data_IF_266719436900
#
_entry.id   IF_266719436900
#
_cell.length_a   1.000
_cell.length_b   1.000
_cell.length_c   1.000
_cell.angle_alpha   90.00
_cell.angle_beta   90.00
_cell.angle_gamma   90.00
#
_symmetry.space_group_name_H-M   'P 1'
#
loop_
_entity.id
_entity.type
_entity.pdbx_description
1 polymer ?
#
# COMPACT_ATOMS: atom_id res chain seq x y z
N UNK A 1 24.33 -16.54 -35.45
CA UNK A 1 23.89 -18.29 -35.80
C UNK A 1 23.59 -19.16 -35.09
N UNK A 2 22.81 -19.93 -34.51
CA UNK A 2 21.39 -19.74 -34.60
C UNK A 2 20.24 -19.67 -33.11
N UNK A 3 19.82 -18.81 -32.82
CA UNK A 3 18.63 -19.16 -31.46
C UNK A 3 17.94 -20.74 -31.71
N UNK A 4 17.70 -21.50 -30.89
CA UNK A 4 16.53 -22.50 -30.70
C UNK A 4 16.83 -22.84 -29.71
N UNK A 5 15.82 -22.37 -28.77
CA UNK A 5 14.91 -23.22 -27.73
C UNK A 5 13.59 -22.74 -27.56
N UNK A 6 12.60 -23.55 -27.66
CA UNK A 6 11.41 -23.28 -27.65
C UNK A 6 10.54 -22.39 -26.72
N UNK A 7 10.01 -21.32 -27.59
CA UNK A 7 8.69 -21.19 -26.73
C UNK A 7 7.52 -22.18 -26.65
N UNK A 8 7.39 -23.00 -26.16
CA UNK A 8 6.31 -24.03 -25.65
C UNK A 8 5.71 -23.88 -23.85
N UNK A 9 4.54 -23.85 -23.90
CA UNK A 9 4.06 -24.45 -22.14
C UNK A 9 4.05 -23.52 -21.00
N UNK A 10 2.86 -22.86 -20.93
CA UNK A 10 2.41 -23.05 -19.35
C UNK A 10 3.45 -22.90 -18.42
N UNK A 11 4.10 -21.90 -18.18
CA UNK A 11 5.05 -21.29 -16.98
C UNK A 11 5.06 -20.67 -15.78
N UNK A 12 3.22 -20.37 -15.97
CA UNK A 12 2.98 -19.83 -14.88
C UNK A 12 2.26 -20.08 -13.52
N UNK A 13 2.28 -21.92 -13.49
CA UNK A 13 2.04 -22.53 -12.52
C UNK A 13 2.56 -23.49 -12.46
N UNK A 14 3.42 -23.79 -11.02
CA UNK A 14 3.81 -24.82 -10.32
C UNK A 14 3.70 -24.76 -8.64
N UNK A 15 3.44 -26.03 -8.55
CA UNK A 15 2.76 -26.18 -7.18
C UNK A 15 2.03 -25.28 -6.18
N UNK A 16 1.36 -24.53 -6.78
CA UNK A 16 0.18 -23.58 -5.81
C UNK A 16 0.48 -22.76 -4.82
N UNK A 17 1.60 -21.92 -5.62
CA UNK A 17 2.53 -20.94 -4.55
C UNK A 17 2.29 -19.27 -5.27
N UNK A 18 2.11 -18.20 -5.05
CA UNK A 18 2.71 -16.92 -4.95
C UNK A 18 3.97 -16.81 -6.63
N UNK A 19 3.85 -16.24 -7.49
CA UNK A 19 5.40 -16.36 -8.63
C UNK A 19 5.00 -15.48 -9.38
N UNK A 20 4.15 -14.23 -9.46
CA UNK A 20 4.23 -13.13 -10.29
C UNK A 20 4.14 -11.81 -9.41
N UNK A 21 4.24 -10.56 -9.95
CA UNK A 21 3.50 -9.50 -9.92
C UNK A 21 2.76 -9.14 -10.96
N UNK A 22 1.93 -8.86 -11.18
CA UNK A 22 0.97 -8.69 -12.40
C UNK A 22 0.53 -7.22 -12.28
N UNK A 23 1.14 -6.53 -13.43
CA UNK A 23 0.64 -4.81 -13.51
C UNK A 23 -0.75 -5.03 -13.93
N UNK A 24 -1.62 -4.13 -13.66
CA UNK A 24 -2.84 -3.96 -14.38
C UNK A 24 -2.71 -1.95 -15.05
N UNK A 25 -1.84 -2.44 -16.28
CA UNK A 25 -1.64 -0.94 -16.97
C UNK A 25 -2.83 0.39 -17.37
N UNK A 26 -3.91 -0.30 -17.23
CA UNK A 26 -5.25 0.66 -17.45
C UNK A 26 -5.34 1.64 -16.46
N UNK A 27 -4.67 1.16 -15.28
CA UNK A 27 -4.60 2.25 -14.14
C UNK A 27 -3.37 3.24 -14.05
N UNK A 28 -2.48 2.65 -15.04
CA UNK A 28 -1.08 3.77 -15.15
C UNK A 28 -1.29 5.01 -15.36
N UNK A 29 -0.59 5.85 -14.76
CA UNK A 29 -0.99 7.70 -14.52
C UNK A 29 -0.71 7.96 -16.77
N UNK A 30 0.80 7.43 -16.94
CA UNK A 30 0.67 7.55 -18.70
C UNK A 30 -0.03 6.95 -19.25
N UNK A 31 -0.73 6.02 -19.27
CA UNK A 31 -2.26 5.74 -20.02
C UNK A 31 -3.82 6.76 -19.58
N UNK A 32 -3.62 7.45 -18.48
CA UNK A 32 -4.24 8.58 -18.03
C UNK A 32 -4.04 9.65 -19.28
N UNK A 33 -2.84 9.86 -18.69
CA UNK A 33 -2.36 11.15 -19.07
C UNK A 33 -1.25 11.41 -20.16
N UNK A 34 -1.20 11.32 -21.14
CA UNK A 34 -0.46 11.28 -22.41
C UNK A 34 0.93 12.29 -22.04
N UNK A 35 0.81 13.25 -21.61
CA UNK A 35 2.02 14.01 -20.99
C UNK A 35 2.71 13.91 -19.97
N UNK A 36 1.63 12.71 -19.10
CA UNK A 36 2.31 12.62 -17.61
C UNK A 36 3.73 11.62 -17.62
N UNK A 37 4.44 12.15 -17.05
CA UNK A 37 6.17 11.83 -16.82
C UNK A 37 6.65 11.04 -15.17
N UNK A 38 5.22 10.61 -14.77
CA UNK A 38 5.90 9.49 -13.65
C UNK A 38 6.42 8.39 -14.30
N UNK A 39 7.34 8.03 -12.94
CA UNK A 39 8.59 7.39 -13.43
C UNK A 39 8.50 6.68 -11.55
N UNK A 40 7.93 6.86 -11.20
CA UNK A 40 8.47 5.92 -9.10
C UNK A 40 8.92 4.81 -9.17
N UNK A 41 7.61 3.93 -10.33
CA UNK A 41 7.82 2.05 -10.09
C UNK A 41 9.43 1.82 -11.07
N UNK A 42 9.70 2.65 -11.84
CA UNK A 42 10.98 3.07 -12.86
C UNK A 42 12.33 2.47 -12.10
N UNK A 43 11.92 4.04 -11.47
CA UNK A 43 13.20 5.10 -10.45
C UNK A 43 13.44 3.93 -8.98
N UNK A 44 12.74 3.51 -9.09
CA UNK A 44 12.37 2.65 -7.60
C UNK A 44 12.31 1.22 -7.63
N UNK A 45 13.21 0.80 -9.10
CA UNK A 45 13.26 -0.76 -9.32
C UNK A 45 14.69 -0.78 -9.36
N UNK A 46 15.15 -1.30 -8.13
CA UNK A 46 16.61 -1.70 -8.13
C UNK A 46 17.08 -2.88 -8.69
N UNK A 47 16.25 -3.26 -9.76
CA UNK A 47 16.76 -5.08 -10.47
C UNK A 47 16.50 -4.16 -11.82
N UNK A 48 16.42 -3.26 -12.33
CA UNK A 48 15.96 -2.32 -13.05
C UNK A 48 14.90 -3.22 -14.30
N UNK A 49 14.42 -4.10 -13.63
CA UNK A 49 12.89 -4.89 -13.80
C UNK A 49 11.65 -4.21 -14.71
N UNK A 50 11.93 -2.49 -14.76
CA UNK A 50 10.71 -1.80 -15.25
C UNK A 50 11.43 -1.00 -16.01
N UNK A 51 10.72 -0.53 -17.19
CA UNK A 51 11.42 0.33 -18.11
C UNK A 51 9.72 1.08 -18.54
N UNK A 52 9.94 2.08 -19.04
CA UNK A 52 9.14 3.39 -19.58
C UNK A 52 8.97 2.74 -21.00
N UNK A 53 7.50 2.64 -21.15
CA UNK A 53 7.17 2.48 -22.93
C UNK A 53 6.14 3.43 -23.27
N UNK A 54 5.70 3.45 -24.34
CA UNK A 54 4.52 4.69 -24.26
C UNK A 54 3.51 4.17 -24.40
N UNK A 55 2.91 4.91 -23.71
CA UNK A 55 1.68 4.59 -22.64
C UNK A 55 1.35 4.00 -21.49
N UNK A 56 3.03 4.22 -20.58
CA UNK A 56 2.93 3.24 -19.58
C UNK A 56 4.36 2.50 -18.99
N UNK A 57 4.37 1.45 -19.00
CA UNK A 57 5.56 0.94 -18.49
C UNK A 57 5.61 -0.77 -18.97
N UNK A 58 6.64 -1.59 -18.63
CA UNK A 58 6.65 -2.60 -19.26
C UNK A 58 7.76 -3.57 -17.90
N UNK A 59 7.49 -4.59 -17.62
CA UNK A 59 8.06 -5.16 -16.60
C UNK A 59 8.68 -6.60 -16.75
N UNK A 60 10.03 -6.38 -17.07
CA UNK A 60 10.87 -8.01 -17.39
C UNK A 60 10.29 -8.38 -16.19
N UNK A 61 10.13 -9.71 -16.32
CA UNK A 61 9.71 -11.28 -15.29
C UNK A 61 10.98 -12.00 -14.95
N UNK A 62 11.87 -11.74 -15.98
CA UNK A 62 13.23 -12.42 -15.98
C UNK A 62 14.09 -11.57 -14.72
N UNK A 63 14.15 -10.31 -14.97
CA UNK A 63 14.87 -9.85 -13.82
C UNK A 63 13.98 -9.34 -12.41
N UNK A 64 12.60 -9.51 -12.61
CA UNK A 64 12.37 -9.37 -11.47
C UNK A 64 12.33 -9.61 -10.28
N UNK A 65 12.72 -9.58 -9.08
CA UNK A 65 13.11 -10.55 -7.79
C UNK A 65 11.42 -10.63 -7.06
N UNK A 66 10.66 -10.20 -7.65
CA UNK A 66 9.22 -9.92 -6.89
C UNK A 66 9.60 -9.00 -5.43
N UNK A 67 10.35 -8.61 -5.47
CA UNK A 67 10.46 -7.81 -3.87
C UNK A 67 9.33 -6.63 -3.70
N UNK A 68 8.15 -6.64 -4.64
CA UNK A 68 7.11 -5.51 -4.26
C UNK A 68 7.11 -4.08 -4.51
N UNK A 69 8.52 -3.15 -4.50
CA UNK A 69 8.73 -2.57 -4.22
C UNK A 69 7.75 -1.71 -5.31
N UNK A 70 7.55 -2.06 -6.64
CA UNK A 70 6.87 -0.88 -7.58
C UNK A 70 4.81 -1.07 -7.00
N UNK A 71 5.10 -2.37 -6.30
CA UNK A 71 3.52 -2.20 -5.22
C UNK A 71 3.27 -1.03 -4.52
N UNK A 72 4.54 -1.17 -3.67
CA UNK A 72 4.02 0.00 -2.37
C UNK A 72 4.36 1.26 -2.75
N UNK A 73 5.05 2.01 -4.15
CA UNK A 73 5.73 3.09 -4.68
C UNK A 73 4.08 3.76 -5.08
N UNK A 74 3.83 2.83 -6.16
CA UNK A 74 3.02 2.73 -7.37
C UNK A 74 1.90 4.12 -6.80
N UNK A 75 1.55 5.28 -6.80
CA UNK A 75 0.13 5.84 -6.11
C UNK A 75 -0.71 5.52 -6.77
N UNK A 76 -0.73 5.07 -8.27
CA UNK A 76 -2.62 4.18 -8.82
C UNK A 76 -2.33 3.19 -8.36
N UNK A 77 -1.70 1.91 -7.78
CA UNK A 77 -2.11 0.89 -7.36
C UNK A 77 -1.68 -0.21 -9.00
N UNK A 78 -1.10 0.28 -9.62
CA UNK A 78 -0.91 -0.71 -10.76
C UNK A 78 -0.35 -2.19 -10.60
N UNK A 79 0.18 -2.53 -9.61
CA UNK A 79 0.84 -3.83 -9.04
C UNK A 79 0.35 -4.64 -8.16
N UNK A 80 0.10 -5.70 -8.24
CA UNK A 80 -0.46 -6.46 -7.09
C UNK A 80 -0.01 -7.84 -8.01
N UNK A 81 -0.08 -8.66 -6.67
CA UNK A 81 0.81 -10.13 -6.59
C UNK A 81 -0.51 -10.93 -6.99
N UNK A 82 0.41 -11.96 -7.97
CA UNK A 82 -0.49 -13.17 -8.50
C UNK A 82 -0.59 -13.73 -7.49
N UNK A 83 -2.68 -13.54 -7.11
CA UNK A 83 -2.98 -13.90 -5.89
C UNK A 83 -3.41 -13.99 -4.41
N UNK A 84 -2.17 -12.95 -4.12
CA UNK A 84 -2.07 -12.59 -2.90
C UNK A 84 -2.15 -10.88 -3.12
N UNK A 85 -3.34 -11.05 -2.34
CA UNK A 85 -4.15 -10.00 -1.87
C UNK A 85 -3.36 -9.29 -0.53
N UNK A 86 -2.01 -8.46 -0.40
CA UNK A 86 -1.79 -7.69 0.74
C UNK A 86 -2.33 -6.85 1.46
N UNK A 87 -3.55 -6.34 0.68
CA UNK A 87 -4.23 -5.58 1.51
C UNK A 87 -5.61 -6.23 2.27
N UNK A 88 -6.36 -7.54 1.58
CA UNK A 88 -7.57 -8.01 2.15
C UNK A 88 -6.63 -8.84 3.25
N UNK A 89 -5.15 -9.52 3.29
CA UNK A 89 -4.96 -10.12 4.32
C UNK A 89 -4.67 -9.25 5.29
N UNK A 90 -3.77 -7.94 5.59
CA UNK A 90 -3.63 -6.87 6.16
C UNK A 90 -5.65 -6.85 7.27
N UNK A 91 -6.43 -6.28 6.55
CA UNK A 91 -7.69 -5.90 6.71
C UNK A 91 -8.27 -7.46 7.97
N UNK A 92 -8.11 -8.60 7.01
CA UNK A 92 -8.45 -10.09 8.12
C UNK A 92 -7.76 -10.36 9.15
N UNK A 93 -6.52 -9.73 9.46
CA UNK A 93 -5.46 -9.83 10.36
C UNK A 93 -6.16 -9.59 11.62
N UNK A 94 -6.72 -10.67 12.60
CA UNK A 94 -6.78 -11.01 13.59
C UNK A 94 -6.61 -10.31 15.30
N UNK A 95 -5.22 -10.02 14.79
CA UNK A 95 -4.59 -9.98 16.07
C UNK A 95 -4.65 -8.55 17.19
N UNK A 96 -4.89 -8.89 18.25
CA UNK A 96 -5.01 -7.84 19.54
C UNK A 96 -3.70 -7.80 20.33
N UNK A 97 -2.64 -8.02 20.14
CA UNK A 97 -1.52 -7.68 21.04
C UNK A 97 -0.11 -7.83 20.21
N UNK A 98 0.93 -7.52 19.83
CA UNK A 98 2.18 -7.44 19.85
C UNK A 98 2.30 -8.21 18.37
N UNK A 99 1.71 -7.51 17.01
CA UNK A 99 1.47 -8.18 15.90
C UNK A 99 2.81 -8.33 15.38
N UNK A 100 3.12 -9.54 14.70
CA UNK A 100 4.54 -9.95 13.75
C UNK A 100 4.51 -10.00 12.30
N UNK A 101 5.29 -8.77 11.49
CA UNK A 101 5.06 -8.99 10.22
C UNK A 101 6.43 -9.66 9.32
N UNK A 102 6.03 -10.92 8.63
CA UNK A 102 7.12 -11.39 8.17
C UNK A 102 7.28 -11.56 6.52
N UNK A 103 7.89 -11.95 6.17
CA UNK A 103 7.98 -12.44 4.69
C UNK A 103 8.63 -14.04 3.98
N UNK A 104 7.73 -14.18 2.98
CA UNK A 104 8.09 -15.53 2.60
C UNK A 104 9.05 -15.78 1.52
N UNK A 105 10.12 -14.85 1.82
CA UNK A 105 10.56 -14.63 0.57
C UNK A 105 12.34 -15.45 0.83
N UNK A 106 12.12 -16.00 2.08
CA UNK A 106 12.69 -17.10 2.21
C UNK A 106 11.78 -18.50 2.63
N UNK A 107 12.52 -19.50 1.81
CA UNK A 107 11.77 -20.84 1.84
C UNK A 107 12.08 -21.17 3.50
N UNK A 108 11.45 -21.03 4.28
CA UNK A 108 11.34 -21.43 5.62
C UNK A 108 10.50 -23.11 5.74
N UNK A 109 11.49 -23.99 6.39
CA UNK A 109 10.93 -24.86 6.61
C UNK A 109 9.83 -25.06 7.52
N UNK A 110 8.44 -25.36 7.73
CA UNK A 110 7.78 -25.46 8.29
C UNK A 110 6.66 -24.61 8.36
N UNK A 111 6.33 -24.06 6.76
CA UNK A 111 5.02 -23.33 6.74
C UNK A 111 3.75 -22.80 8.01
N UNK A 112 3.88 -21.59 7.81
CA UNK A 112 3.02 -20.91 8.67
C UNK A 112 3.44 -20.71 10.58
N UNK A 113 3.96 -19.49 10.88
CA UNK A 113 4.79 -19.14 11.70
C UNK A 113 3.12 -18.78 12.62
N UNK A 114 2.40 -19.38 13.42
CA UNK A 114 1.07 -19.36 14.32
C UNK A 114 -0.09 -18.28 14.09
N UNK A 115 -0.72 -17.55 14.81
CA UNK A 115 -1.54 -17.04 14.81
C UNK A 115 -1.42 -15.32 14.76
N UNK A 116 -0.29 -14.86 15.26
CA UNK A 116 -0.17 -13.79 15.10
C UNK A 116 1.09 -13.10 13.98
N UNK A 117 1.28 -14.04 12.94
CA UNK A 117 2.17 -13.55 11.83
C UNK A 117 1.26 -13.09 10.77
N UNK A 118 1.54 -12.41 9.98
CA UNK A 118 1.34 -12.19 9.11
C UNK A 118 2.48 -11.87 7.93
N UNK A 119 2.44 -13.17 7.03
CA UNK A 119 3.63 -13.10 6.16
C UNK A 119 3.18 -12.25 4.36
N UNK A 120 4.39 -11.74 4.31
CA UNK A 120 4.49 -10.77 2.58
C UNK A 120 5.11 -11.62 1.81
N UNK A 121 4.75 -11.03 0.98
CA UNK A 121 5.19 -11.80 -0.35
C UNK A 121 7.22 -11.29 -0.27
N UNK A 122 7.46 -10.25 0.53
CA UNK A 122 8.48 -9.26 0.63
C UNK A 122 8.12 -8.16 1.62
N UNK A 123 8.74 -7.99 2.84
CA UNK A 123 8.56 -6.07 3.23
C UNK A 123 8.77 -5.31 2.36
N UNK A 124 9.40 -5.34 1.37
CA UNK A 124 9.46 -4.41 0.27
C UNK A 124 8.30 -3.91 -0.39
N UNK A 125 6.93 -4.93 0.05
CA UNK A 125 5.88 -4.36 -0.94
C UNK A 125 5.15 -3.72 0.16
N UNK A 126 5.50 -3.57 1.40
CA UNK A 126 4.75 -2.67 2.70
C UNK A 126 4.72 -1.41 2.29
N UNK A 127 3.76 -0.78 1.80
CA UNK A 127 3.74 1.15 1.62
C UNK A 127 3.92 1.65 3.37
N UNK A 128 3.96 2.74 2.85
CA UNK A 128 4.13 4.04 4.17
C UNK A 128 2.27 3.52 4.61
N UNK A 129 1.92 3.49 3.88
CA UNK A 129 -0.08 3.47 3.60
C UNK A 129 -0.27 2.29 4.71
N UNK A 130 0.28 1.87 4.40
CA UNK A 130 0.01 0.18 5.22
C UNK A 130 0.45 0.22 6.47
N UNK A 131 1.64 0.84 6.73
CA UNK A 131 2.70 0.87 7.86
C UNK A 131 1.71 1.75 9.21
N UNK A 132 1.20 2.97 8.65
CA UNK A 132 0.57 3.47 8.99
C UNK A 132 -1.33 2.87 9.52
N UNK A 133 -1.94 2.00 8.54
CA UNK A 133 -2.83 1.09 9.27
C UNK A 133 -2.62 0.21 10.21
N UNK A 134 -1.18 -0.54 9.97
CA UNK A 134 -0.97 -1.50 11.33
C UNK A 134 -0.78 -0.58 12.59
N UNK A 135 -0.20 0.30 12.38
CA UNK A 135 -0.56 1.40 13.85
C UNK A 135 -0.93 1.60 14.48
N UNK A 136 -2.11 1.90 13.77
CA UNK A 136 -3.64 2.50 13.96
C UNK A 136 -4.90 1.61 14.53
N UNK A 137 -4.43 0.29 13.76
CA UNK A 137 -5.50 -0.68 13.71
C UNK A 137 -5.35 -2.11 14.46
N UNK A 138 -3.85 -2.58 14.56
CA UNK A 138 -3.29 -3.62 14.68
C UNK A 138 -2.45 -3.96 16.03
N UNK A 139 -1.87 -2.22 16.16
CA UNK A 139 -1.36 -1.52 18.15
C UNK A 139 -0.28 -0.90 17.70
N UNK A 140 0.18 -0.09 18.68
CA UNK A 140 0.97 0.57 18.75
C UNK A 140 2.71 0.09 18.75
N UNK A 141 2.37 -1.22 19.17
CA UNK A 141 3.86 -2.01 18.65
C UNK A 141 3.37 -2.78 17.78
N UNK A 142 4.65 -2.86 16.71
CA UNK A 142 4.68 -3.35 16.00
C UNK A 142 5.91 -4.55 15.64
N UNK A 143 6.08 -5.58 15.66
CA UNK A 143 7.37 -6.25 15.28
C UNK A 143 7.95 -6.84 13.79
N UNK A 144 8.94 -6.80 13.48
CA UNK A 144 9.07 -7.60 12.08
C UNK A 144 10.11 -7.83 11.69
N UNK A 145 9.61 -9.04 11.05
CA UNK A 145 11.17 -10.17 11.32
C UNK A 145 11.78 -10.03 9.89
N UNK A 146 13.25 -9.75 10.40
CA UNK A 146 14.26 -9.23 9.44
C UNK A 146 15.48 -10.51 9.15
N UNK A 147 15.20 -11.58 10.48
CA UNK A 147 16.16 -12.57 10.25
C UNK A 147 16.66 -13.15 9.48
N UNK A 148 15.67 -13.38 7.88
CA UNK A 148 16.15 -13.87 6.56
C UNK A 148 16.84 -12.87 5.78
N UNK A 149 16.97 -11.41 6.06
CA UNK A 149 17.22 -10.38 4.89
C UNK A 149 18.61 -10.43 4.72
N UNK A 150 19.28 -10.53 5.80
CA UNK A 150 20.78 -10.89 5.67
C UNK A 150 21.35 -10.52 4.46
N UNK A 151 20.71 -12.14 3.97
CA UNK A 151 21.73 -12.60 2.86
C UNK A 151 20.78 -12.81 1.91
N UNK A 152 19.31 -12.50 1.72
CA UNK A 152 18.22 -12.54 0.44
C UNK A 152 19.00 -11.52 -0.30
N UNK A 153 18.43 -11.99 -1.73
CA UNK A 153 18.30 -10.62 -3.03
C UNK A 153 17.62 -9.51 -2.90
N UNK A 154 16.50 -9.76 -2.20
CA UNK A 154 15.57 -8.77 -1.48
C UNK A 154 16.50 -7.58 -0.45
N UNK A 155 17.65 -7.77 0.11
CA UNK A 155 18.05 -7.16 0.89
C UNK A 155 17.95 -5.20 1.00
N UNK A 156 18.60 -4.51 -0.14
CA UNK A 156 18.36 -3.52 -0.40
C UNK A 156 17.03 -2.69 -0.64
N UNK A 157 15.79 -3.97 -1.48
CA UNK A 157 14.25 -3.28 -1.21
C UNK A 157 14.00 -3.16 0.04
N UNK A 158 14.53 -4.16 0.71
CA UNK A 158 13.87 -4.09 2.33
C UNK A 158 14.61 -3.41 3.12
N UNK A 159 15.63 -2.56 2.86
CA UNK A 159 16.54 -1.64 3.49
C UNK A 159 15.77 -0.04 3.07
N UNK A 160 15.00 -0.09 1.90
CA UNK A 160 14.33 0.99 1.51
C UNK A 160 12.76 0.90 2.53
N UNK A 161 12.07 -0.16 2.63
CA UNK A 161 11.24 -0.17 3.71
C UNK A 161 11.67 -0.18 4.70
N UNK A 162 12.44 -0.58 5.33
CA UNK A 162 13.26 -0.12 7.04
C UNK A 162 12.95 1.22 7.21
N UNK A 163 13.77 2.31 6.30
CA UNK A 163 13.71 3.79 6.06
C UNK A 163 12.68 4.37 6.29
N UNK A 164 11.57 3.53 5.53
CA UNK A 164 10.17 4.35 5.68
C UNK A 164 9.08 3.70 6.35
N UNK A 165 9.71 2.49 7.56
CA UNK A 165 8.58 2.30 8.81
C UNK A 165 9.94 3.21 9.80
N UNK A 166 10.78 3.13 10.02
CA UNK A 166 11.51 4.65 10.72
C UNK A 166 10.54 6.04 11.05
N UNK A 167 10.50 6.28 9.39
CA UNK A 167 10.47 7.79 9.23
C UNK A 167 8.53 8.06 9.76
N UNK A 168 7.81 6.62 9.38
CA UNK A 168 6.60 6.72 9.74
C UNK A 168 6.37 6.33 11.40
N UNK A 169 7.23 5.57 12.07
CA UNK A 169 6.88 5.27 13.63
C UNK A 169 7.86 6.89 13.99
N UNK A 170 8.40 7.50 13.57
CA UNK A 170 8.67 9.02 14.08
C UNK A 170 7.86 10.06 13.67
N UNK A 171 7.21 9.86 12.61
CA UNK A 171 5.82 10.93 12.47
C UNK A 171 4.92 10.32 12.83
N UNK A 172 4.88 9.07 13.68
CA UNK A 172 3.24 8.93 14.30
C UNK A 172 3.48 8.56 15.95
N UNK A 173 4.67 8.00 16.15
CA UNK A 173 5.25 8.69 17.81
C UNK A 173 4.50 9.50 18.61
N UNK A 174 5.18 10.34 18.30
CA UNK A 174 4.13 11.53 19.57
C UNK A 174 2.67 11.56 19.49
N UNK A 175 1.99 11.48 18.76
CA UNK A 175 0.36 11.16 18.74
C UNK A 175 -0.16 9.52 19.05
N UNK A 176 0.59 8.76 18.81
CA UNK A 176 -0.14 7.55 19.45
C UNK A 176 1.02 6.51 19.94
N UNK A 177 2.27 6.80 20.36
CA UNK A 177 3.22 5.94 20.82
C UNK A 177 3.76 4.79 19.73
N UNK A 178 3.03 4.81 18.40
CA UNK A 178 4.03 3.97 17.45
C UNK A 178 5.65 3.88 17.83
N UNK A 179 6.06 2.61 18.05
CA UNK A 179 6.94 2.26 17.94
C UNK A 179 6.97 0.72 17.38
N UNK A 180 8.41 0.37 17.07
CA UNK A 180 8.54 -1.09 16.36
C UNK A 180 9.59 -1.53 17.05
N UNK A 181 9.41 -3.20 16.96
CA UNK A 181 10.83 -3.92 17.29
C UNK A 181 11.24 -4.50 15.44
N UNK A 182 12.70 -4.72 15.41
CA UNK A 182 13.06 -5.70 14.40
C UNK A 182 14.12 -6.74 14.72
N UNK A 183 13.35 -7.91 14.29
CA UNK A 183 14.24 -9.07 14.78
C UNK A 183 15.23 -9.67 14.13
N UNK A 184 16.20 -9.79 14.23
CA UNK A 184 17.37 -10.17 13.19
C UNK A 184 17.85 -11.46 13.39
N UNK A 185 17.61 -11.90 15.09
CA UNK A 185 18.15 -13.70 15.31
C UNK A 185 17.18 -14.59 15.59
N UNK A 186 17.43 -15.17 15.10
CA UNK A 186 16.46 -16.90 14.95
C UNK A 186 15.93 -17.40 16.33
N UNK A 187 16.50 -16.50 17.98
CA UNK A 187 16.43 -17.42 18.62
C UNK A 187 15.40 -16.51 19.69
N UNK A 188 15.58 -14.69 19.37
CA UNK A 188 14.55 -14.22 19.31
C UNK A 188 13.25 -13.82 18.99
N UNK A 189 13.49 -14.53 17.28
CA UNK A 189 12.02 -14.85 16.24
C UNK A 189 11.65 -16.11 16.71
N UNK A 190 12.29 -16.61 17.77
CA UNK A 190 11.24 -17.81 17.96
C UNK A 190 10.80 -18.21 19.96
N UNK A 191 11.13 -16.97 20.52
CA UNK A 191 11.08 -16.47 21.82
C UNK A 191 9.72 -15.50 21.52
N UNK A 192 9.41 -14.71 20.68
CA UNK A 192 8.15 -13.69 20.35
C UNK A 192 7.21 -14.28 19.87
N UNK A 193 7.39 -15.71 18.61
CA UNK A 193 6.35 -16.84 18.50
C UNK A 193 5.95 -17.33 19.46
N UNK A 194 6.54 -17.85 20.47
CA UNK A 194 6.61 -18.57 21.38
C UNK A 194 5.40 -17.40 22.35
N UNK A 195 5.96 -16.51 22.56
CA UNK A 195 5.12 -15.43 23.75
C UNK A 195 3.51 -15.23 22.68
N UNK A 196 3.10 -14.82 21.41
CA UNK A 196 2.19 -14.72 21.18
C UNK A 196 1.31 -16.27 20.80
N UNK A 197 1.67 -17.42 20.45
CA UNK A 197 1.10 -18.36 21.27
C UNK A 197 0.39 -18.79 22.42
N UNK A 198 1.23 -18.14 23.22
CA UNK A 198 0.61 -18.08 25.02
C UNK A 198 -0.48 -17.07 25.16
N UNK A 199 -0.57 -16.14 24.58
CA UNK A 199 -1.38 -15.12 24.73
C UNK A 199 -3.03 -15.53 24.03
N UNK A 200 -3.00 -16.39 23.05
CA UNK A 200 -3.75 -17.15 22.20
C UNK A 200 -4.44 -18.31 23.14
N UNK A 201 -4.23 -18.41 24.60
CA UNK A 201 -4.44 -19.66 24.87
C UNK A 201 -5.25 -18.73 25.90
N UNK A 202 -5.04 -17.56 26.60
CA UNK A 202 -5.91 -16.56 27.12
C UNK A 202 -7.14 -15.56 26.49
N UNK A 203 -7.02 -15.27 24.97
CA UNK A 203 -7.88 -15.10 24.09
C UNK A 203 -8.93 -15.92 23.49
N UNK A 204 -9.12 -17.06 23.44
CA UNK A 204 -9.62 -18.61 22.92
C UNK A 204 -11.30 -18.49 23.58
N UNK A 205 -11.92 -17.49 24.29
CA UNK A 205 -12.58 -17.45 25.25
C UNK A 205 -13.53 -16.12 25.00
N UNK A 206 -12.58 -15.00 23.59
CA UNK A 206 -13.18 -14.31 23.23
C UNK A 206 -13.83 -14.15 21.64
N UNK A 207 -13.10 -14.56 20.97
CA UNK A 207 -12.96 -15.23 20.06
C UNK A 207 -14.32 -15.50 19.12
N UNK A 208 -14.69 -16.91 20.21
CA UNK A 208 -15.82 -17.64 19.92
C UNK A 208 -17.10 -16.74 19.61
N UNK A 209 -17.27 -15.20 20.89
CA UNK A 209 -18.20 -14.58 20.84
C UNK A 209 -17.84 -13.44 19.47
N UNK A 210 -16.87 -13.30 18.34
CA UNK A 210 -16.53 -12.46 17.78
C UNK A 210 -16.75 -13.14 16.34
N UNK A 211 -16.70 -14.24 16.54
CA UNK A 211 -17.10 -15.14 15.12
C UNK A 211 -18.60 -15.50 14.94
N UNK A 212 -19.39 -15.40 15.95
CA UNK A 212 -21.12 -14.71 15.32
C UNK A 212 -21.15 -13.54 15.35
N UNK A 213 -20.69 -12.42 15.60
CA UNK A 213 -20.76 -10.97 15.14
C UNK A 213 -20.26 -10.53 13.78
N UNK A 214 -19.97 -11.66 13.05
CA UNK A 214 -19.53 -11.16 11.44
C UNK A 214 -20.52 -10.60 10.52
N UNK A 215 -21.03 -9.44 11.11
CA UNK A 215 -21.80 -9.01 9.96
C UNK A 215 -20.66 -8.80 8.58
N UNK A 216 -20.86 -9.26 7.38
CA UNK A 216 -20.20 -8.91 6.32
C UNK A 216 -20.66 -7.36 6.03
N UNK A 217 -19.66 -6.37 6.29
CA UNK A 217 -19.68 -5.26 5.72
C UNK A 217 -19.56 -5.26 4.08
N UNK A 218 -20.80 -5.98 3.50
CA UNK A 218 -20.87 -5.52 2.02
C UNK A 218 -20.68 -3.99 1.53
N UNK A 219 -19.58 -3.23 1.85
CA UNK A 219 -19.77 -2.24 1.20
C UNK A 219 -20.28 -1.72 -0.21
N UNK A 220 -21.65 -1.06 -0.11
CA UNK A 220 -21.92 -0.98 -1.01
C UNK A 220 -21.04 -0.12 -2.66
N UNK A 221 -20.92 -0.78 -3.45
CA UNK A 221 -20.21 0.05 -4.03
C UNK A 221 -21.27 0.67 -4.86
N UNK A 222 -21.06 1.86 -4.64
CA UNK A 222 -21.80 3.11 -5.68
C UNK A 222 -20.66 2.97 -7.00
N UNK A 223 -21.10 2.26 -8.00
CA UNK A 223 -20.20 2.41 -9.34
C UNK A 223 -20.64 3.63 -10.11
N UNK A 224 -19.67 4.64 -9.47
CA UNK A 224 -19.13 5.99 -10.64
C UNK A 224 -18.01 4.94 -11.77
N UNK A 225 -19.11 4.63 -12.54
CA UNK A 225 -18.41 3.89 -13.72
C UNK A 225 -16.88 4.61 -14.50
N UNK A 226 -15.79 3.98 -13.75
CA UNK A 226 -13.98 4.02 -14.23
C UNK A 226 -13.61 4.79 -13.03
N UNK A 227 -14.25 5.49 -11.48
CA UNK A 227 -13.32 5.81 -10.49
C UNK A 227 -12.83 4.27 -9.76
N UNK A 228 -11.70 4.28 -9.10
CA UNK A 228 -11.18 3.24 -8.42
C UNK A 228 -9.76 4.20 -7.52
N UNK A 229 -10.45 3.47 -5.92
CA UNK A 229 -9.10 4.15 -5.20
C UNK A 229 -8.40 2.96 -4.81
N UNK A 230 -6.90 3.29 -5.04
CA UNK A 230 -6.25 2.07 -4.99
C UNK A 230 -5.83 1.52 -3.83
N UNK A 231 -5.34 0.23 -3.60
CA UNK A 231 -5.80 -0.58 -2.27
C UNK A 231 -4.99 0.37 -0.75
N UNK A 232 -3.60 0.40 -0.81
CA UNK A 232 -3.29 1.39 -0.20
C UNK A 232 -3.78 2.69 0.42
N UNK A 233 -4.41 3.60 -0.59
CA UNK A 233 -4.95 4.16 -0.02
C UNK A 233 -6.09 4.21 0.58
N UNK A 234 -7.32 2.75 0.35
CA UNK A 234 -7.99 2.68 1.14
C UNK A 234 -7.69 2.17 2.40
N UNK A 235 -6.76 1.61 3.21
CA UNK A 235 -6.04 0.95 4.17
C UNK A 235 -5.57 2.47 4.89
N UNK A 236 -5.26 3.55 4.27
CA UNK A 236 -5.19 4.36 5.28
C UNK A 236 -6.28 5.16 5.66
N UNK A 237 -7.23 5.43 4.27
CA UNK A 237 -8.29 6.13 5.09
C UNK A 237 -9.40 5.42 6.21
N UNK A 238 -9.24 4.46 5.66
CA UNK A 238 -10.01 3.27 6.81
C UNK A 238 -9.34 3.83 8.37
N UNK A 239 -8.13 3.19 8.60
CA UNK A 239 -6.97 3.68 9.34
C UNK A 239 -7.19 5.00 9.95
N UNK A 240 -7.21 5.81 9.30
CA UNK A 240 -7.26 7.67 9.65
C UNK A 240 -9.07 8.22 9.76
N UNK A 241 -10.23 7.14 9.41
CA UNK A 241 -11.56 7.61 9.72
C UNK A 241 -11.72 6.88 10.98
N UNK A 242 -11.51 6.16 11.43
CA UNK A 242 -11.40 5.28 12.47
C UNK A 242 -10.65 5.70 13.43
N UNK A 243 -9.62 6.38 13.73
CA UNK A 243 -8.87 7.29 14.59
C UNK A 243 -9.71 7.92 15.65
N UNK A 244 -9.28 7.81 16.63
CA UNK A 244 -9.96 8.73 17.94
C UNK A 244 -10.07 10.46 17.34
N UNK A 245 -10.84 11.16 17.76
CA UNK A 245 -11.53 12.03 17.01
C UNK A 245 -10.09 13.33 17.87
N UNK A 246 -10.13 12.64 18.85
CA UNK A 246 -8.33 14.00 19.42
C UNK A 246 -7.53 14.14 18.16
N UNK A 247 -6.82 12.86 17.97
CA UNK A 247 -5.77 13.32 17.67
C UNK A 247 -5.82 12.56 15.88
N UNK A 248 -7.06 12.83 16.01
CA UNK A 248 -7.39 12.85 13.70
C UNK A 248 -6.74 13.52 13.33
N UNK A 249 -7.70 15.41 13.70
CA UNK A 249 -6.52 16.36 13.26
C UNK A 249 -5.04 16.24 12.77
N UNK A 250 -4.23 16.25 13.37
CA UNK A 250 -3.33 15.75 13.52
C UNK A 250 -2.32 14.72 12.53
N UNK A 251 -2.70 14.05 12.83
CA UNK A 251 -2.45 12.77 12.11
C UNK A 251 -2.64 13.03 10.53
N UNK A 252 -3.82 13.39 9.80
CA UNK A 252 -4.59 13.84 8.93
C UNK A 252 -3.65 14.64 8.14
N UNK A 253 -3.25 15.81 8.98
CA UNK A 253 -2.29 16.56 8.60
C UNK A 253 -1.00 16.13 7.86
N UNK A 254 -0.52 15.43 8.60
CA UNK A 254 1.02 14.42 8.35
C UNK A 254 0.75 13.92 7.09
N UNK A 255 -0.47 12.50 7.56
CA UNK A 255 -0.57 11.95 6.33
C UNK A 255 -1.82 11.68 5.16
N UNK A 256 -2.34 12.96 5.24
CA UNK A 256 -3.12 13.00 3.59
C UNK A 256 -2.48 14.19 2.85
N UNK A 257 -2.20 14.51 1.31
CA UNK A 257 -1.97 15.35 0.85
C UNK A 257 -2.74 16.43 0.79
N UNK A 258 -2.72 17.55 0.97
CA UNK A 258 -3.42 19.03 0.97
C UNK A 258 -3.17 19.20 -0.95
N UNK A 259 -5.03 19.68 -1.13
CA UNK A 259 -5.00 20.11 -2.37
C UNK A 259 -5.90 21.40 -1.96
N UNK A 260 -5.26 22.83 -2.40
CA UNK A 260 -5.67 23.82 -2.58
C UNK A 260 -6.08 24.43 -4.07
N UNK A 261 -6.84 24.89 -3.94
CA UNK A 261 -8.13 25.31 -5.29
C UNK A 261 -7.76 27.11 -5.15
N UNK A 262 -7.34 27.52 -6.29
CA UNK A 262 -6.82 28.70 -6.19
C UNK A 262 -8.18 29.63 -6.74
N UNK A 263 -8.37 31.17 -6.39
CA UNK A 263 -9.21 31.68 -6.81
C UNK A 263 -9.68 31.91 -7.99
N UNK A 264 -8.82 31.94 -8.95
CA UNK A 264 -8.97 32.10 -10.12
C UNK A 264 -8.76 30.83 -11.18
N UNK A 265 -9.61 29.28 -10.67
CA UNK A 265 -10.53 28.48 -10.97
C UNK A 265 -11.40 28.69 -11.77
N UNK A 266 -11.72 28.56 -12.93
CA UNK A 266 -12.81 28.71 -13.69
C UNK A 266 -13.67 27.76 -13.62
N UNK A 267 -13.16 26.71 -12.42
CA UNK A 267 -14.57 25.74 -12.16
C UNK A 267 -15.09 24.40 -13.97
N UNK A 268 -14.02 24.51 -14.52
CA UNK A 268 -14.29 23.87 -15.60
C UNK A 268 -13.87 22.07 -15.12
N UNK A 269 -14.30 21.35 -16.10
CA UNK A 269 -14.81 19.91 -15.76
C UNK A 269 -13.44 19.45 -15.38
N UNK A 270 -12.36 19.55 -16.09
CA UNK A 270 -11.18 19.07 -16.62
C UNK A 270 -10.15 18.07 -15.17
N UNK A 271 -10.16 18.58 -14.18
CA UNK A 271 -9.60 17.95 -12.94
C UNK A 271 -10.29 16.95 -12.17
N UNK A 272 -11.97 17.22 -12.52
CA UNK A 272 -12.78 16.09 -12.11
C UNK A 272 -12.67 15.19 -12.92
N UNK A 273 -12.84 15.02 -13.91
CA UNK A 273 -12.19 14.39 -15.39
C UNK A 273 -11.36 13.23 -15.02
N UNK A 274 -10.34 13.90 -14.58
CA UNK A 274 -8.84 13.06 -14.72
C UNK A 274 -8.28 12.84 -13.29
N UNK A 275 -9.10 13.26 -12.26
CA UNK A 275 -8.80 12.54 -11.17
C UNK A 275 -9.24 11.02 -11.05
N UNK A 276 -8.58 9.65 -10.60
CA UNK A 276 -8.73 8.50 -10.62
C UNK A 276 -9.73 8.08 -9.95
N UNK A 277 -9.58 8.75 -8.99
CA UNK A 277 -10.06 8.37 -7.56
C UNK A 277 -11.13 8.94 -7.32
N UNK A 278 -11.60 9.99 -7.74
CA UNK A 278 -12.83 11.11 -7.70
C UNK A 278 -12.14 11.94 -6.12
N UNK A 279 -11.29 12.34 -5.54
CA UNK A 279 -10.83 13.30 -4.39
C UNK A 279 -10.91 14.32 -5.53
N UNK A 280 -11.42 15.00 -6.53
CA UNK A 280 -12.08 16.26 -6.82
C UNK A 280 -13.01 15.98 -7.82
N UNK A 281 -14.09 16.78 -7.40
CA UNK A 281 -15.40 16.67 -7.47
C UNK A 281 -16.14 17.73 -7.80
N UNK A 282 -16.61 18.12 -9.64
CA UNK A 282 -17.33 19.27 -9.57
C UNK A 282 -18.58 19.03 -9.29
N UNK A 283 -19.64 19.54 -8.01
CA UNK A 283 -20.72 19.75 -7.47
C UNK A 283 -21.72 20.87 -7.86
N UNK A 284 -22.94 20.72 -8.01
CA UNK A 284 -23.88 21.51 -8.40
C UNK A 284 -24.85 21.76 -7.33
N UNK A 285 -24.60 22.87 -6.44
CA UNK A 285 -25.86 23.18 -5.64
C UNK A 285 -27.13 24.16 -7.03
N UNK A 286 -27.92 24.66 -6.21
CA UNK A 286 -29.39 24.94 -6.56
C UNK A 286 -29.08 26.16 -7.57
N UNK A 287 -28.09 27.30 -7.76
CA UNK A 287 -27.68 27.44 -8.60
C UNK A 287 -26.10 27.83 -8.91
N UNK A 288 -25.19 27.27 -8.32
CA UNK A 288 -23.65 27.60 -8.42
C UNK A 288 -23.20 26.34 -8.32
N UNK A 289 -22.13 26.51 -8.88
CA UNK A 289 -20.93 25.23 -9.17
C UNK A 289 -19.99 25.58 -8.43
N UNK A 290 -19.26 23.83 -7.34
CA UNK A 290 -18.19 24.36 -6.85
C UNK A 290 -17.29 22.85 -6.97
N UNK A 291 -15.84 23.24 -6.51
CA UNK A 291 -15.23 22.30 -6.76
C UNK A 291 -15.03 21.51 -5.31
N UNK A 292 -14.92 20.29 -5.29
CA UNK A 292 -15.17 19.71 -3.63
C UNK A 292 -13.69 18.91 -4.19
N UNK A 293 -12.88 18.73 -2.83
CA UNK A 293 -11.88 17.89 -2.94
C UNK A 293 -12.22 17.14 -1.56
N UNK A 294 -11.59 15.95 -1.73
CA UNK A 294 -11.36 15.13 -0.20
C UNK A 294 -10.14 14.37 -0.19
N UNK A 295 -8.78 14.71 0.26
CA UNK A 295 -7.79 14.52 0.93
C UNK A 295 -7.65 13.07 0.86
N UNK A 296 -8.89 11.96 1.85
CA UNK A 296 -8.98 10.73 1.79
C UNK A 296 -9.23 9.72 0.96
N UNK A 297 -9.38 10.51 -0.76
CA UNK A 297 -9.28 9.84 -1.76
C UNK A 297 -8.11 10.11 -2.76
N UNK A 298 -7.05 11.06 -2.45
CA UNK A 298 -6.63 11.43 -3.25
C UNK A 298 -5.00 10.63 -2.85
N UNK A 299 -3.95 10.24 -3.82
CA UNK A 299 -3.44 9.26 -3.87
C UNK A 299 -1.84 10.15 -4.56
N UNK A 300 -2.19 11.66 -4.53
CA UNK A 300 -1.46 12.38 -4.75
C UNK A 300 -0.11 12.41 -6.19
N UNK A 301 -1.26 12.07 -6.61
CA UNK A 301 -1.31 11.17 -8.51
C UNK A 301 -0.54 12.58 -9.03
N UNK A 302 -0.82 14.08 -9.09
CA UNK A 302 -0.43 15.14 -9.67
C UNK A 302 -1.63 15.33 -11.07
N UNK A 303 -1.96 14.47 -11.40
CA UNK A 303 -2.90 14.40 -12.77
C UNK A 303 -3.56 15.41 -12.87
N UNK A 304 -4.29 15.97 -11.81
CA UNK A 304 -5.26 17.01 -11.83
C UNK A 304 -4.36 18.75 -11.79
N UNK A 305 -3.21 18.85 -11.23
CA UNK A 305 -2.55 19.77 -11.19
C UNK A 305 -1.76 19.83 -12.74
N UNK A 306 -1.44 18.74 -12.96
CA UNK A 306 -0.63 19.05 -14.81
C UNK A 306 -1.64 18.68 -15.68
N UNK A 307 -3.13 18.70 -15.49
CA UNK A 307 -3.58 18.97 -16.43
C UNK A 307 -4.96 20.09 -16.63
N UNK A 308 -4.93 21.24 -15.20
CA UNK A 308 -5.28 22.31 -15.35
C UNK A 308 -4.70 23.32 -16.16
N UNK A 309 -5.53 23.48 -17.45
CA UNK A 309 -4.67 25.21 -17.83
C UNK A 309 -4.87 26.36 -17.28
N UNK A 310 -5.35 26.36 -15.95
CA UNK A 310 -5.41 27.66 -15.44
C UNK A 310 -4.36 27.83 -14.15
N UNK A 311 -3.29 26.56 -14.08
CA UNK A 311 -2.95 26.46 -13.09
C UNK A 311 -3.56 26.41 -11.39
N UNK A 312 -4.59 26.40 -11.09
CA UNK A 312 -5.54 26.85 -10.30
C UNK A 312 -5.62 25.80 -9.08
N UNK A 313 -5.08 24.65 -9.41
CA UNK A 313 -5.14 23.35 -7.93
C UNK A 313 -3.65 22.94 -8.03
N UNK A 314 -3.47 22.88 -6.89
CA UNK A 314 -2.14 22.81 -6.19
C UNK A 314 -2.28 21.44 -5.52
N UNK A 315 -1.18 20.70 -5.74
CA UNK A 315 -1.20 19.43 -4.68
C UNK A 315 0.12 19.49 -3.87
N UNK A 316 -0.05 19.47 -2.46
CA UNK A 316 0.88 19.13 -1.99
C UNK A 316 1.10 17.75 -1.03
N UNK A 317 2.03 16.92 -1.30
CA UNK A 317 2.33 15.46 -1.00
C UNK A 317 1.65 15.20 0.82
N UNK A 318 1.49 14.82 1.43
CA UNK A 318 2.06 14.30 2.68
C UNK A 318 2.97 14.35 3.06
N UNK A 319 3.41 14.43 4.10
CA UNK A 319 4.87 14.68 5.17
C UNK A 319 5.09 12.97 5.04
N UNK A 320 3.99 11.92 4.96
CA UNK A 320 4.35 10.56 5.20
C UNK A 320 5.00 10.08 3.88
N UNK A 321 4.88 10.83 3.14
CA UNK A 321 5.31 10.20 1.55
C UNK A 321 6.49 10.87 1.12
N UNK A 322 7.08 11.75 2.14
CA UNK A 322 8.57 12.61 1.46
C UNK A 322 9.84 12.05 2.45
N UNK A 323 9.50 11.38 3.23
CA UNK A 323 10.68 10.75 4.20
C UNK A 323 11.38 9.54 3.53
#
# INVERSE_FOLDING_TARGET
MQLTRRMESDENLVDGQWRKIVPNLAHCLRRRLNSCDCRLCVDGCLFRALSVVTGGVELDCGECTLCGRCAAICPAGVFTFAGCDIEQQLLDWSVDENPLVSCYCGNRPGGRYGVDETGLPCLGALSPEAVVFLFLKKGALISYDFTGCSCCINQRPVTRFFRALENTAKLLGPHIGARFTVITDEKQLSDEIARGRRSFLRSLGRDVVRLMKKERHTTCRNHDEGRRLPAKTRLLRDALLSAAVEKKKELTAKCLPTITVEKWCTLCPRCTGMCPTGAVRLVKDEHKKKLMVDPYLCTSCFLCEKFCPENAIIITPAQLLTG
#
